data_IF_420759381945
#
_entry.id   IF_420759381945
#
_cell.length_a   1.000
_cell.length_b   1.000
_cell.length_c   1.000
_cell.angle_alpha   90.00
_cell.angle_beta   90.00
_cell.angle_gamma   90.00
#
_symmetry.space_group_name_H-M   'P 1'
#
loop_
_entity.id
_entity.type
_entity.pdbx_description
1 polymer ?
#
# COMPACT_ATOMS: atom_id res chain seq x y z
N UNK A 1 -16.08 -95.06 -81.97
CA UNK A 1 -16.40 -94.70 -82.93
C UNK A 1 -16.48 -93.64 -83.02
N UNK A 2 -16.39 -92.25 -84.11
CA UNK A 2 -15.94 -91.03 -83.84
C UNK A 2 -17.66 -90.34 -83.52
N UNK A 3 -18.83 -90.41 -83.20
CA UNK A 3 -19.53 -90.51 -83.19
C UNK A 3 -19.66 -88.76 -82.36
N UNK A 4 -20.19 -87.72 -82.94
CA UNK A 4 -20.33 -86.28 -82.70
C UNK A 4 -21.57 -86.22 -81.79
N UNK A 5 -21.79 -85.14 -81.10
CA UNK A 5 -22.66 -84.70 -79.84
C UNK A 5 -24.03 -84.13 -81.21
N UNK A 6 -25.09 -84.77 -81.53
CA UNK A 6 -26.25 -84.00 -82.12
C UNK A 6 -26.38 -82.56 -81.35
N UNK A 7 -27.02 -82.97 -79.96
CA UNK A 7 -27.98 -82.26 -79.25
C UNK A 7 -27.50 -81.95 -77.80
N UNK A 8 -27.25 -80.88 -77.70
CA UNK A 8 -27.42 -80.81 -75.94
C UNK A 8 -28.86 -79.90 -75.64
N UNK A 9 -29.48 -80.28 -74.42
CA UNK A 9 -30.73 -79.54 -74.06
C UNK A 9 -30.54 -79.58 -72.69
N UNK A 10 -31.01 -78.30 -72.38
CA UNK A 10 -31.47 -78.98 -70.92
C UNK A 10 -32.69 -78.59 -70.67
N UNK A 11 -33.66 -79.45 -70.12
CA UNK A 11 -34.83 -79.89 -70.06
C UNK A 11 -35.44 -78.90 -68.52
N UNK A 12 -36.95 -79.26 -68.51
CA UNK A 12 -37.80 -79.07 -67.15
C UNK A 12 -37.26 -80.03 -66.12
N UNK A 13 -36.83 -79.25 -64.87
CA UNK A 13 -36.29 -80.06 -63.64
C UNK A 13 -35.20 -81.03 -63.57
N UNK A 14 -34.36 -79.25 -64.00
CA UNK A 14 -32.42 -79.91 -63.13
C UNK A 14 -31.88 -80.68 -64.52
N UNK A 15 -32.60 -81.84 -65.58
CA UNK A 15 -32.35 -82.58 -66.74
C UNK A 15 -31.61 -82.04 -67.96
N UNK A 16 -30.66 -82.55 -67.75
CA UNK A 16 -29.23 -82.26 -68.78
C UNK A 16 -29.45 -83.72 -69.61
N UNK A 17 -30.17 -83.32 -70.84
CA UNK A 17 -29.87 -84.64 -72.02
C UNK A 17 -29.32 -84.33 -73.23
N UNK A 18 -28.08 -85.41 -73.39
CA UNK A 18 -27.30 -85.76 -74.52
C UNK A 18 -27.55 -86.40 -75.82
N UNK A 19 -27.79 -86.13 -77.31
CA UNK A 19 -28.26 -87.56 -78.01
C UNK A 19 -27.13 -87.53 -78.91
N UNK A 20 -26.82 -88.45 -79.46
CA UNK A 20 -25.38 -88.73 -80.20
C UNK A 20 -26.25 -89.06 -81.86
N UNK A 21 -25.18 -88.23 -82.75
CA UNK A 21 -25.50 -87.87 -84.11
C UNK A 21 -25.52 -89.83 -84.74
N UNK A 22 -27.11 -90.01 -85.66
CA UNK A 22 -27.53 -91.11 -86.20
C UNK A 22 -27.54 -92.41 -84.95
N UNK A 23 -27.42 -92.17 -84.04
CA UNK A 23 -27.27 -93.71 -83.19
C UNK A 23 -28.18 -94.44 -82.91
N UNK A 24 -29.66 -93.93 -83.18
CA UNK A 24 -31.05 -93.99 -83.14
C UNK A 24 -31.48 -94.50 -81.50
N UNK A 25 -30.58 -94.42 -80.59
CA UNK A 25 -30.92 -94.34 -78.81
C UNK A 25 -31.37 -93.23 -78.51
N UNK A 26 -32.04 -93.09 -77.48
CA UNK A 26 -32.54 -92.67 -76.18
C UNK A 26 -31.54 -91.98 -76.00
N UNK A 27 -31.98 -90.25 -75.74
CA UNK A 27 -31.02 -89.49 -75.12
C UNK A 27 -30.56 -89.59 -73.90
N UNK A 28 -29.15 -89.30 -73.64
CA UNK A 28 -29.03 -89.81 -72.27
C UNK A 28 -29.06 -88.11 -71.17
N UNK A 29 -30.17 -88.88 -70.04
CA UNK A 29 -30.34 -87.66 -69.81
C UNK A 29 -29.63 -87.69 -68.22
N UNK A 30 -28.78 -86.87 -67.64
CA UNK A 30 -28.89 -86.26 -66.13
C UNK A 30 -28.98 -85.42 -65.04
N UNK A 31 -30.10 -86.06 -64.10
CA UNK A 31 -30.68 -85.34 -63.33
C UNK A 31 -29.22 -84.32 -62.74
N UNK A 32 -29.48 -82.92 -62.22
CA UNK A 32 -28.61 -82.26 -61.58
C UNK A 32 -29.16 -81.18 -61.05
N UNK A 33 -30.23 -81.74 -59.82
CA UNK A 33 -30.94 -81.79 -58.96
C UNK A 33 -29.95 -81.80 -57.65
N UNK A 34 -29.14 -82.63 -57.59
CA UNK A 34 -28.29 -82.47 -56.66
C UNK A 34 -27.06 -81.54 -56.78
N UNK A 35 -27.12 -80.49 -57.48
CA UNK A 35 -26.08 -79.15 -57.66
C UNK A 35 -27.67 -78.07 -57.36
N UNK A 36 -28.49 -78.43 -57.15
CA UNK A 36 -29.45 -76.88 -56.51
C UNK A 36 -28.84 -76.65 -54.73
N UNK A 37 -29.29 -75.95 -54.67
CA UNK A 37 -28.81 -75.10 -53.64
C UNK A 37 -28.78 -75.95 -52.60
N UNK A 38 -27.69 -76.29 -51.37
CA UNK A 38 -28.26 -76.99 -49.96
C UNK A 38 -28.47 -75.98 -49.36
N UNK A 39 -29.12 -77.19 -48.11
CA UNK A 39 -29.58 -76.19 -46.76
C UNK A 39 -28.77 -75.62 -46.14
N UNK A 40 -27.48 -75.89 -46.09
CA UNK A 40 -26.71 -75.55 -45.68
C UNK A 40 -26.37 -74.07 -45.94
N UNK A 41 -26.17 -73.37 -47.26
CA UNK A 41 -26.22 -72.40 -47.86
C UNK A 41 -27.46 -71.52 -47.44
N UNK A 42 -28.82 -72.19 -47.73
CA UNK A 42 -30.17 -71.54 -47.59
C UNK A 42 -29.97 -70.85 -45.77
N UNK A 43 -29.40 -72.25 -44.66
CA UNK A 43 -29.57 -71.56 -43.22
C UNK A 43 -28.10 -70.27 -43.17
N UNK A 44 -27.45 -70.07 -43.48
CA UNK A 44 -26.14 -69.35 -43.47
C UNK A 44 -26.75 -68.31 -43.78
N UNK A 45 -27.23 -67.73 -45.28
CA UNK A 45 -28.30 -66.70 -46.02
C UNK A 45 -29.28 -66.18 -45.04
N UNK A 46 -29.97 -66.90 -44.51
CA UNK A 46 -30.73 -66.78 -43.56
C UNK A 46 -30.13 -65.94 -41.91
N UNK A 47 -29.11 -66.72 -41.66
CA UNK A 47 -28.41 -66.34 -40.88
C UNK A 47 -28.02 -64.25 -40.67
N UNK A 48 -27.51 -64.39 -41.94
CA UNK A 48 -26.66 -63.21 -42.14
C UNK A 48 -27.64 -62.07 -42.54
N UNK A 49 -28.52 -62.77 -42.75
CA UNK A 49 -29.92 -61.33 -42.90
C UNK A 49 -30.42 -60.90 -41.57
N UNK A 50 -30.65 -62.15 -40.50
CA UNK A 50 -31.30 -62.11 -38.99
C UNK A 50 -29.83 -61.12 -38.74
N UNK A 51 -28.87 -61.16 -38.59
CA UNK A 51 -27.60 -60.56 -37.73
C UNK A 51 -27.95 -58.81 -39.06
N UNK A 52 -27.72 -58.80 -40.09
CA UNK A 52 -28.02 -57.42 -40.64
C UNK A 52 -29.33 -56.69 -40.48
N UNK A 53 -30.13 -57.15 -40.12
CA UNK A 53 -31.86 -56.62 -39.36
C UNK A 53 -31.93 -56.63 -38.26
N UNK A 54 -31.07 -57.73 -37.27
CA UNK A 54 -31.04 -57.03 -35.85
C UNK A 54 -29.99 -56.24 -35.51
N UNK A 55 -28.72 -55.98 -35.97
CA UNK A 55 -27.93 -54.75 -36.35
C UNK A 55 -28.72 -53.33 -36.34
N UNK A 56 -30.21 -53.55 -37.14
CA UNK A 56 -31.15 -52.35 -37.39
C UNK A 56 -30.54 -51.09 -38.29
N UNK A 57 -29.02 -51.13 -38.23
CA UNK A 57 -28.57 -50.54 -39.53
C UNK A 57 -27.91 -50.96 -40.65
N UNK A 58 -28.21 -50.46 -41.81
CA UNK A 58 -27.19 -51.04 -42.87
C UNK A 58 -26.62 -50.08 -43.92
N UNK A 59 -26.41 -49.15 -43.30
CA UNK A 59 -25.93 -47.88 -43.92
C UNK A 59 -24.81 -47.54 -42.91
N UNK A 60 -23.35 -48.07 -43.73
CA UNK A 60 -22.08 -47.70 -42.69
C UNK A 60 -21.52 -46.14 -42.69
N UNK A 61 -22.50 -45.05 -43.24
CA UNK A 61 -22.23 -43.88 -43.20
C UNK A 61 -23.23 -43.21 -41.89
N UNK A 62 -23.84 -43.70 -41.82
CA UNK A 62 -24.96 -42.63 -40.39
C UNK A 62 -24.73 -42.96 -39.12
N UNK A 63 -23.69 -44.08 -38.78
CA UNK A 63 -23.11 -44.54 -37.35
C UNK A 63 -21.72 -44.14 -36.99
N UNK A 64 -21.69 -43.58 -35.38
CA UNK A 64 -20.69 -43.00 -35.07
C UNK A 64 -20.27 -44.40 -34.68
N UNK A 65 -19.30 -44.74 -35.39
CA UNK A 65 -17.96 -45.95 -35.26
C UNK A 65 -17.46 -45.45 -33.68
N UNK A 66 -18.05 -46.20 -32.50
CA UNK A 66 -17.78 -46.11 -31.17
C UNK A 66 -16.25 -46.72 -31.08
N UNK A 67 -15.30 -46.29 -30.56
CA UNK A 67 -13.90 -47.13 -30.84
C UNK A 67 -14.02 -47.78 -30.25
N UNK A 68 -13.50 -49.22 -30.40
CA UNK A 68 -13.19 -50.31 -29.37
C UNK A 68 -11.93 -50.66 -28.65
N UNK A 69 -12.22 -49.54 -27.46
CA UNK A 69 -11.15 -49.39 -26.99
C UNK A 69 -11.09 -50.33 -25.17
N UNK A 70 -10.63 -51.24 -25.17
CA UNK A 70 -10.95 -52.23 -23.81
C UNK A 70 -10.40 -51.77 -22.55
N UNK A 71 -9.52 -50.55 -23.14
CA UNK A 71 -9.27 -49.43 -21.72
C UNK A 71 -9.96 -49.02 -21.13
N UNK A 72 -10.74 -48.65 -21.92
CA UNK A 72 -11.99 -47.39 -21.12
C UNK A 72 -12.69 -47.96 -19.70
N UNK A 73 -13.29 -46.79 -19.59
CA UNK A 73 -13.64 -47.18 -17.76
C UNK A 73 -14.66 -46.19 -17.48
N UNK A 74 -15.53 -47.03 -16.33
CA UNK A 74 -16.50 -45.96 -16.10
C UNK A 74 -16.37 -44.49 -15.55
N UNK A 75 -16.87 -43.56 -16.45
CA UNK A 75 -15.97 -42.02 -16.48
C UNK A 75 -15.67 -41.22 -17.58
N UNK A 76 -14.73 -42.29 -18.29
CA UNK A 76 -14.43 -41.84 -19.61
C UNK A 76 -15.46 -40.85 -20.47
N UNK A 77 -15.17 -39.87 -21.28
CA UNK A 77 -15.99 -39.10 -21.96
C UNK A 77 -15.21 -39.64 -23.72
N UNK A 78 -16.35 -39.96 -24.62
CA UNK A 78 -16.06 -39.73 -25.50
C UNK A 78 -15.42 -38.59 -26.05
N UNK A 79 -14.03 -38.49 -26.62
CA UNK A 79 -13.61 -37.16 -27.51
C UNK A 79 -13.21 -37.47 -28.89
N UNK A 80 -13.41 -36.03 -29.87
CA UNK A 80 -13.13 -35.85 -31.00
C UNK A 80 -11.51 -35.36 -31.39
N UNK A 81 -10.73 -35.48 -32.12
CA UNK A 81 -9.57 -35.01 -32.25
C UNK A 81 -9.67 -33.76 -33.55
N UNK A 82 -8.41 -33.07 -34.19
CA UNK A 82 -9.34 -31.85 -34.77
C UNK A 82 -9.39 -32.69 -36.15
N UNK A 83 -9.10 -34.43 -36.75
CA UNK A 83 -9.25 -34.57 -37.98
C UNK A 83 -10.37 -35.51 -38.01
N UNK A 84 -11.40 -35.33 -36.76
CA UNK A 84 -12.69 -35.93 -36.05
C UNK A 84 -12.48 -37.26 -35.74
N UNK A 85 -11.63 -37.93 -35.65
CA UNK A 85 -11.14 -39.48 -35.17
C UNK A 85 -11.79 -39.62 -33.24
N UNK A 86 -12.73 -40.47 -33.29
CA UNK A 86 -13.18 -40.57 -31.97
C UNK A 86 -12.33 -41.41 -31.10
N UNK A 87 -11.94 -40.98 -29.79
CA UNK A 87 -11.23 -41.83 -28.58
C UNK A 87 -12.33 -41.82 -27.03
N UNK A 88 -11.79 -42.62 -26.37
CA UNK A 88 -12.37 -42.98 -24.97
C UNK A 88 -11.10 -41.92 -24.76
N UNK A 89 -11.59 -40.90 -23.22
CA UNK A 89 -10.83 -40.30 -22.35
C UNK A 89 -11.38 -40.18 -21.48
N UNK A 90 -9.86 -40.14 -20.17
CA UNK A 90 -10.19 -39.87 -18.32
C UNK A 90 -10.31 -38.82 -18.32
N UNK A 91 -12.09 -37.83 -18.15
CA UNK A 91 -11.73 -36.45 -18.11
C UNK A 91 -10.74 -35.97 -17.01
N UNK A 92 -9.80 -35.44 -17.21
CA UNK A 92 -8.81 -34.96 -16.23
C UNK A 92 -9.66 -33.95 -15.71
N UNK A 93 -10.24 -34.02 -14.27
CA UNK A 93 -11.07 -33.24 -13.27
C UNK A 93 -10.08 -32.38 -13.06
N UNK A 94 -10.02 -31.15 -13.12
CA UNK A 94 -8.98 -30.19 -12.73
C UNK A 94 -8.36 -29.41 -13.44
N UNK A 95 -8.63 -29.29 -15.10
CA UNK A 95 -8.04 -28.31 -15.67
C UNK A 95 -8.36 -26.89 -14.90
N UNK A 96 -6.85 -26.22 -15.21
CA UNK A 96 -6.73 -24.73 -15.13
C UNK A 96 -7.43 -24.33 -15.55
N UNK A 97 -8.03 -23.17 -15.63
CA UNK A 97 -9.07 -21.86 -17.09
C UNK A 97 -8.30 -21.93 -18.71
N UNK A 98 -6.98 -22.05 -18.62
CA UNK A 98 -6.63 -22.63 -20.09
C UNK A 98 -5.56 -22.90 -19.89
N UNK A 99 -4.45 -24.02 -20.95
CA UNK A 99 -2.96 -24.10 -20.98
C UNK A 99 -2.61 -23.13 -21.84
N UNK A 100 -3.10 -22.17 -22.70
CA UNK A 100 -2.82 -21.72 -23.29
C UNK A 100 -2.96 -19.85 -23.16
N UNK A 101 -2.48 -18.93 -23.87
CA UNK A 101 -3.47 -17.45 -23.77
C UNK A 101 -4.52 -17.55 -24.16
N UNK A 102 -5.67 -16.98 -23.18
CA UNK A 102 -7.14 -17.04 -23.48
C UNK A 102 -7.22 -15.48 -23.83
N UNK A 103 -7.51 -14.91 -25.11
CA UNK A 103 -8.20 -14.15 -26.11
C UNK A 103 -9.56 -14.12 -25.35
N UNK A 104 -9.88 -12.91 -25.34
CA UNK A 104 -10.83 -12.95 -24.79
C UNK A 104 -12.02 -11.67 -25.80
N UNK A 105 -13.05 -12.18 -26.50
CA UNK A 105 -13.74 -11.60 -27.81
C UNK A 105 -14.81 -11.09 -26.79
N UNK A 106 -15.42 -11.07 -25.90
CA UNK A 106 -16.32 -10.27 -25.28
C UNK A 106 -16.64 -10.75 -23.81
N UNK A 107 -17.38 -9.47 -23.18
CA UNK A 107 -17.51 -9.85 -21.60
C UNK A 107 -17.58 -11.49 -21.27
N UNK A 108 -16.56 -11.76 -20.15
CA UNK A 108 -17.05 -12.82 -19.63
C UNK A 108 -17.18 -12.59 -17.56
N UNK A 109 -18.05 -13.34 -17.55
CA UNK A 109 -18.24 -13.79 -15.75
C UNK A 109 -18.02 -15.29 -15.42
N UNK A 110 -17.31 -15.34 -14.52
CA UNK A 110 -16.57 -16.54 -14.03
C UNK A 110 -17.03 -16.85 -12.39
N UNK A 111 -17.97 -17.43 -11.94
CA UNK A 111 -18.83 -17.49 -10.96
C UNK A 111 -18.08 -18.15 -10.36
N UNK A 112 -17.65 -17.71 -8.79
CA UNK A 112 -16.76 -18.49 -7.53
C UNK A 112 -17.47 -18.74 -6.22
N UNK A 113 -18.77 -18.96 -7.11
CA UNK A 113 -20.05 -19.40 -5.79
C UNK A 113 -20.18 -18.44 -5.09
N UNK A 114 -20.78 -17.69 -5.26
CA UNK A 114 -21.53 -16.47 -5.27
C UNK A 114 -20.61 -15.52 -4.95
N UNK A 115 -19.06 -15.27 -5.94
CA UNK A 115 -18.12 -14.55 -5.75
C UNK A 115 -18.18 -14.34 -7.38
N UNK A 116 -17.91 -13.48 -8.28
CA UNK A 116 -17.86 -13.34 -9.56
C UNK A 116 -16.83 -12.49 -10.17
N UNK A 117 -15.61 -13.35 -10.87
CA UNK A 117 -14.70 -12.66 -11.35
C UNK A 117 -14.95 -12.09 -13.11
N UNK A 118 -15.23 -10.85 -12.62
CA UNK A 118 -15.85 -10.19 -13.84
C UNK A 118 -14.27 -9.57 -15.29
N UNK A 119 -14.39 -10.28 -16.71
CA UNK A 119 -13.64 -9.39 -17.39
C UNK A 119 -14.50 -8.74 -18.37
N UNK A 120 -14.25 -7.28 -18.18
CA UNK A 120 -15.18 -6.37 -18.90
C UNK A 120 -14.02 -5.79 -20.21
N UNK A 121 -14.54 -6.58 -21.31
CA UNK A 121 -13.70 -5.99 -22.49
C UNK A 121 -13.94 -4.40 -23.35
N UNK A 122 -15.83 -4.12 -22.60
CA UNK A 122 -16.23 -2.77 -23.08
C UNK A 122 -15.74 -1.69 -22.26
N UNK A 123 -15.57 -1.66 -21.32
CA UNK A 123 -14.71 -0.80 -20.06
C UNK A 123 -13.40 -1.13 -19.80
N UNK A 124 -12.98 -2.50 -20.16
CA UNK A 124 -11.69 -2.95 -19.73
C UNK A 124 -11.39 -2.63 -18.28
N UNK A 125 -12.17 -3.46 -17.53
CA UNK A 125 -12.32 -3.26 -16.43
C UNK A 125 -12.00 -4.64 -15.63
N UNK A 126 -11.61 -5.48 -15.09
CA UNK A 126 -11.14 -6.24 -13.93
C UNK A 126 -12.05 -6.47 -12.38
N UNK A 127 -13.15 -7.03 -12.39
CA UNK A 127 -14.06 -6.92 -11.43
C UNK A 127 -14.19 -7.85 -10.38
N UNK A 128 -14.34 -7.92 -9.18
CA UNK A 128 -14.64 -8.83 -8.12
C UNK A 128 -15.83 -8.29 -7.36
N UNK A 129 -16.86 -9.23 -7.47
CA UNK A 129 -18.35 -8.98 -7.11
C UNK A 129 -19.38 -9.71 -6.38
N UNK A 130 -19.86 -9.18 -5.15
CA UNK A 130 -20.31 -10.11 -4.35
C UNK A 130 -19.70 -10.13 -2.38
N UNK A 131 -20.25 -10.95 -2.07
CA UNK A 131 -19.96 -10.72 -0.20
C UNK A 131 -19.15 -10.74 0.29
N UNK A 132 -18.01 -11.37 -0.39
CA UNK A 132 -17.06 -12.40 -0.17
C UNK A 132 -15.36 -11.85 -1.06
N UNK A 133 -15.73 -10.67 -1.58
CA UNK A 133 -14.77 -11.04 -3.05
C UNK A 133 -13.63 -9.88 -2.56
N UNK A 134 -12.93 -10.32 -1.38
CA UNK A 134 -11.58 -10.03 -1.28
C UNK A 134 -10.50 -10.91 -2.24
N UNK A 135 -9.20 -10.19 -2.41
CA UNK A 135 -8.57 -10.32 -3.68
C UNK A 135 -7.22 -10.68 -2.08
N UNK A 136 -6.81 -11.78 -2.07
CA UNK A 136 -5.54 -12.04 -1.49
C UNK A 136 -4.64 -11.93 -1.93
N UNK A 137 -3.28 -11.61 -2.04
CA UNK A 137 -2.33 -11.67 -2.55
C UNK A 137 -1.05 -11.96 -1.79
N UNK A 138 -0.77 -13.76 -1.99
CA UNK A 138 0.15 -14.56 -1.00
C UNK A 138 -0.52 -14.79 0.10
N UNK A 139 -2.07 -14.35 0.28
CA UNK A 139 -2.92 -14.82 1.78
C UNK A 139 -4.16 -15.05 1.09
N UNK A 140 -4.49 -16.26 1.72
CA UNK A 140 -5.74 -17.10 1.96
C UNK A 140 -7.10 -17.20 2.70
N UNK A 141 -6.50 -15.81 3.38
CA UNK A 141 -7.65 -15.53 4.44
C UNK A 141 -7.86 -13.98 4.61
N UNK A 142 -7.50 -13.37 3.39
CA UNK A 142 -7.92 -11.87 3.61
C UNK A 142 -8.48 -10.70 4.42
N UNK A 143 -8.27 -10.26 5.06
CA UNK A 143 -8.82 -9.51 6.11
C UNK A 143 -9.91 -8.07 5.54
N UNK A 144 -9.46 -7.51 4.45
CA UNK A 144 -9.60 -7.12 3.68
C UNK A 144 -10.07 -6.63 2.01
N UNK A 145 -10.45 -5.93 1.68
CA UNK A 145 -10.96 -5.92 0.04
C UNK A 145 -9.86 -6.33 -1.37
N UNK A 146 -8.67 -5.98 -0.80
CA UNK A 146 -6.82 -6.35 -1.06
C UNK A 146 -6.37 -6.59 0.31
N UNK A 147 -5.91 -7.58 0.69
CA UNK A 147 -4.56 -8.38 1.22
C UNK A 147 -3.72 -8.89 0.55
N UNK A 148 -2.35 -8.28 0.89
CA UNK A 148 -1.41 -8.58 0.29
C UNK A 148 -0.67 -8.96 1.18
N UNK A 149 -0.23 -10.27 1.64
CA UNK A 149 1.14 -11.07 2.55
C UNK A 149 2.60 -10.39 1.47
N UNK A 150 2.94 -8.95 1.47
CA UNK A 150 4.16 -9.14 0.26
C UNK A 150 4.26 -7.30 0.55
N UNK A 151 4.80 -6.64 -0.37
CA UNK A 151 4.43 -5.00 -1.02
C UNK A 151 3.69 -4.65 -1.73
N UNK A 152 3.05 -3.81 -1.55
CA UNK A 152 2.60 -3.09 -2.96
C UNK A 152 3.02 -1.80 -3.41
N UNK A 153 3.34 -2.02 -4.60
CA UNK A 153 4.11 -0.88 -5.54
C UNK A 153 2.64 -0.35 -6.36
N UNK A 154 2.09 1.04 -6.15
CA UNK A 154 1.32 1.67 -6.74
C UNK A 154 2.57 2.77 -8.00
N UNK A 155 2.75 2.31 -9.13
CA UNK A 155 3.06 3.66 -10.00
C UNK A 155 2.01 4.29 -10.48
N UNK A 156 2.00 5.30 -9.88
CA UNK A 156 1.12 6.85 -10.59
C UNK A 156 0.25 6.90 -9.15
N UNK A 157 1.02 6.29 -7.92
CA UNK A 157 0.34 7.07 -6.61
C UNK A 157 -1.28 6.35 -6.23
N UNK A 158 -1.72 6.35 -5.31
CA UNK A 158 -2.80 6.49 -4.37
C UNK A 158 -3.89 7.18 -4.57
N UNK A 159 -4.75 7.23 -5.18
CA UNK A 159 -6.09 7.95 -5.47
C UNK A 159 -6.59 7.93 -3.67
N UNK A 160 -7.13 9.12 -3.40
CA UNK A 160 -7.78 9.63 -2.12
C UNK A 160 -8.62 10.37 -2.55
N UNK A 161 -10.09 10.02 -1.80
CA UNK A 161 -10.74 11.63 -1.97
C UNK A 161 -10.49 12.80 -0.49
N UNK A 162 -11.12 13.65 -0.28
CA UNK A 162 -10.92 14.20 0.64
C UNK A 162 -11.63 13.57 1.93
N UNK A 163 -10.98 13.45 3.00
CA UNK A 163 -11.56 13.09 4.39
C UNK A 163 -11.31 13.90 6.09
N UNK A 164 -12.14 13.26 7.21
CA UNK A 164 -11.53 13.60 7.85
C UNK A 164 -11.17 13.28 9.28
N UNK A 165 -10.61 13.79 10.37
CA UNK A 165 -9.81 13.18 11.16
C UNK A 165 -10.96 11.63 11.80
N UNK A 166 -11.85 11.74 11.39
CA UNK A 166 -12.90 11.04 12.30
C UNK A 166 -12.98 9.57 10.96
N UNK A 167 -12.71 10.01 9.56
CA UNK A 167 -12.63 9.28 8.82
C UNK A 167 -11.57 9.33 7.84
N UNK A 168 -10.52 9.33 7.64
CA UNK A 168 -9.33 9.61 6.92
C UNK A 168 -9.45 9.17 5.69
N UNK A 169 -8.81 9.52 4.69
CA UNK A 169 -9.12 8.66 3.36
C UNK A 169 -7.90 7.91 3.04
N UNK A 170 -6.72 7.73 3.68
CA UNK A 170 -6.32 7.07 3.71
C UNK A 170 -5.76 6.42 5.50
N UNK A 171 -6.63 5.29 5.68
CA UNK A 171 -6.83 4.93 6.99
C UNK A 171 -5.61 3.60 7.21
N UNK A 172 -5.19 3.52 8.45
CA UNK A 172 -4.78 2.04 9.04
C UNK A 172 -6.15 1.69 9.87
N UNK A 173 -6.51 0.99 8.80
CA UNK A 173 -8.03 0.17 9.69
C UNK A 173 -7.44 -0.97 10.27
N UNK A 174 -7.50 -1.42 11.28
CA UNK A 174 -7.28 -2.56 12.03
C UNK A 174 -8.28 -2.93 12.76
N UNK A 175 -9.11 -4.23 12.90
CA UNK A 175 -9.85 -4.21 13.93
C UNK A 175 -11.24 -3.61 14.38
N UNK A 176 -11.20 -2.98 13.40
CA UNK A 176 -12.85 -1.83 13.36
C UNK A 176 -12.44 -0.25 13.97
N UNK A 177 -10.94 0.09 13.72
CA UNK A 177 -10.87 1.11 14.08
C UNK A 177 -10.37 1.89 12.46
N UNK A 178 -11.08 3.22 12.74
CA UNK A 178 -11.97 3.93 11.37
C UNK A 178 -10.98 4.91 11.47
N UNK A 179 -10.62 5.47 12.42
CA UNK A 179 -10.42 7.09 12.76
C UNK A 179 -8.77 7.21 12.71
N UNK A 180 -7.68 6.30 12.79
CA UNK A 180 -6.80 6.40 12.25
C UNK A 180 -5.99 6.79 10.83
N UNK A 181 -5.20 7.44 10.44
CA UNK A 181 -4.70 7.69 9.23
C UNK A 181 -4.17 8.63 8.58
N UNK A 182 -4.10 8.81 8.01
CA UNK A 182 -3.72 10.23 6.63
C UNK A 182 -5.35 10.84 5.79
N UNK A 183 -5.32 12.03 5.94
CA UNK A 183 -6.57 12.73 5.00
C UNK A 183 -6.22 13.68 4.57
N UNK A 184 -7.11 13.92 3.74
CA UNK A 184 -6.68 15.88 2.88
C UNK A 184 -7.46 16.41 3.24
N UNK A 185 -7.32 17.82 4.06
CA UNK A 185 -7.95 19.11 4.56
C UNK A 185 -8.46 20.22 3.81
N UNK A 186 -7.46 19.96 3.13
CA UNK A 186 -8.29 21.10 2.05
C UNK A 186 -7.44 21.17 1.22
N UNK A 187 -7.19 21.68 -0.37
CA UNK A 187 -6.21 22.22 -1.12
C UNK A 187 -4.87 22.53 -0.11
N UNK A 188 -4.08 21.23 -0.85
CA UNK A 188 -2.35 21.50 -0.10
C UNK A 188 -2.08 21.42 1.32
N UNK A 189 -3.06 20.73 1.89
CA UNK A 189 -2.65 20.58 2.86
C UNK A 189 -3.49 19.06 3.32
N UNK A 190 -2.11 18.69 4.11
CA UNK A 190 -1.93 17.25 4.97
C UNK A 190 -2.27 16.96 5.82
N UNK A 191 -3.26 16.20 6.48
CA UNK A 191 -3.61 16.32 8.32
C UNK A 191 -3.48 14.72 8.44
N UNK A 192 -2.77 14.53 9.67
CA UNK A 192 -3.03 13.04 10.38
C UNK A 192 -3.74 13.00 11.55
N UNK A 193 -4.32 11.93 11.70
CA UNK A 193 -5.04 11.29 12.36
C UNK A 193 -4.88 10.41 13.61
N UNK A 194 -5.21 10.41 14.91
CA UNK A 194 -5.53 9.66 15.75
C UNK A 194 -6.43 9.86 16.78
N UNK A 195 -7.31 8.88 17.01
CA UNK A 195 -8.54 8.58 17.97
C UNK A 195 -9.59 9.73 17.68
N UNK A 196 -9.78 9.72 16.39
CA UNK A 196 -10.79 10.67 15.34
C UNK A 196 -10.32 12.30 15.87
N UNK A 197 -9.09 12.73 16.24
CA UNK A 197 -8.87 13.61 15.84
C UNK A 197 -7.48 13.87 15.58
N UNK A 198 -7.53 15.32 14.87
CA UNK A 198 -5.86 15.67 13.90
C UNK A 198 -5.10 16.00 15.06
N UNK A 199 -4.18 15.34 14.81
CA UNK A 199 -2.71 14.85 15.55
C UNK A 199 -1.59 15.76 15.11
N UNK A 200 -1.96 16.17 13.64
CA UNK A 200 -0.28 16.80 13.19
C UNK A 200 -1.04 17.67 11.80
N UNK A 201 -0.51 18.43 11.35
CA UNK A 201 -1.26 19.09 9.99
C UNK A 201 0.05 19.95 9.20
N UNK A 202 0.47 19.43 8.20
CA UNK A 202 1.33 20.20 7.32
C UNK A 202 0.01 21.27 6.30
N UNK A 203 0.63 22.38 6.66
CA UNK A 203 0.03 23.52 5.41
C UNK A 203 0.58 23.76 4.13
N UNK A 204 0.22 24.38 3.26
CA UNK A 204 0.62 24.81 1.95
C UNK A 204 1.98 26.14 2.15
N UNK A 205 2.34 26.13 3.35
CA UNK A 205 3.72 27.40 3.79
C UNK A 205 4.76 26.08 4.13
N UNK A 206 4.55 25.01 4.03
CA UNK A 206 4.80 23.78 4.72
C UNK A 206 5.37 23.90 6.52
N UNK A 207 4.55 24.53 6.92
CA UNK A 207 4.24 25.10 8.63
C UNK A 207 3.87 23.35 9.12
N UNK A 208 4.39 23.00 10.08
CA UNK A 208 3.65 21.67 10.82
C UNK A 208 2.93 22.54 12.04
N UNK A 209 1.91 21.88 11.90
CA UNK A 209 1.05 22.59 13.47
C UNK A 209 0.43 20.79 14.04
N UNK A 210 1.10 20.78 15.38
CA UNK A 210 0.94 19.49 16.13
C UNK A 210 -0.26 19.78 17.58
N UNK A 211 -1.22 18.75 17.24
CA UNK A 211 -2.48 19.41 18.35
C UNK A 211 -1.88 18.91 20.01
N UNK A 212 -1.06 18.09 19.63
CA UNK A 212 -0.58 17.67 21.42
C UNK A 212 0.75 18.66 21.84
N UNK A 213 1.33 18.02 22.60
CA UNK A 213 2.90 17.89 23.02
C UNK A 213 3.91 17.41 21.60
N UNK A 214 5.28 18.45 21.49
CA UNK A 214 5.98 17.51 20.71
C UNK A 214 7.30 17.30 21.70
N UNK A 215 7.99 15.86 21.48
CA UNK A 215 8.92 15.12 22.07
C UNK A 215 9.93 15.71 20.98
N UNK A 216 10.88 15.67 21.31
CA UNK A 216 12.28 15.70 20.43
C UNK A 216 13.39 15.19 20.84
N UNK A 217 13.55 13.76 20.53
CA UNK A 217 15.03 13.27 20.86
C UNK A 217 16.36 13.32 20.66
N UNK A 218 16.25 14.49 19.51
CA UNK A 218 17.68 15.26 19.35
C UNK A 218 17.24 16.71 19.57
N UNK A 219 18.28 17.51 18.72
CA UNK A 219 18.08 18.99 18.69
C UNK A 219 17.16 19.42 18.03
N UNK A 220 16.69 20.52 18.48
CA UNK A 220 15.69 21.69 17.80
C UNK A 220 16.75 22.72 17.53
N UNK A 221 16.81 22.64 15.98
CA UNK A 221 17.35 24.03 15.38
C UNK A 221 16.55 25.28 14.46
N UNK A 222 16.78 26.14 14.69
CA UNK A 222 16.13 27.31 14.23
C UNK A 222 17.09 27.96 13.20
N UNK A 223 16.58 28.10 11.59
CA UNK A 223 17.68 28.65 10.51
C UNK A 223 17.08 30.32 11.09
N UNK A 224 17.97 31.17 12.06
CA UNK A 224 17.60 32.60 12.04
C UNK A 224 18.71 33.52 11.20
N UNK A 225 17.32 33.83 10.14
CA UNK A 225 18.10 34.26 8.78
C UNK A 225 18.27 36.11 9.36
N UNK A 226 18.89 36.44 9.84
CA UNK A 226 18.97 38.05 10.06
C UNK A 226 19.02 38.85 11.86
N UNK A 227 18.42 37.45 12.27
CA UNK A 227 18.42 37.56 13.69
C UNK A 227 19.94 37.92 14.41
N UNK A 228 20.25 38.93 15.17
CA UNK A 228 22.19 38.36 15.32
C UNK A 228 21.83 38.17 16.84
N UNK A 229 23.19 37.61 17.35
CA UNK A 229 24.10 37.22 18.97
C UNK A 229 23.97 38.30 19.56
N UNK A 230 23.29 39.28 20.45
CA UNK A 230 22.90 40.27 21.17
C UNK A 230 24.72 40.48 21.86
N UNK A 231 25.98 39.63 21.49
CA UNK A 231 26.69 40.56 21.80
C UNK A 231 27.14 41.86 21.30
N UNK A 232 26.34 42.71 21.11
CA UNK A 232 26.12 44.31 20.59
C UNK A 232 25.97 44.75 21.79
N UNK A 233 25.57 44.15 23.11
CA UNK A 233 25.07 44.77 24.23
C UNK A 233 26.80 45.08 24.65
N UNK A 234 27.22 44.05 25.43
CA UNK A 234 28.44 44.35 25.14
C UNK A 234 29.80 45.02 24.39
N UNK A 235 29.95 45.19 23.08
CA UNK A 235 30.17 46.12 22.29
C UNK A 235 29.59 47.49 22.44
N UNK A 236 28.43 47.56 22.88
CA UNK A 236 28.05 48.89 22.67
C UNK A 236 28.57 49.47 24.10
N UNK A 237 28.94 48.62 24.96
CA UNK A 237 28.97 48.68 26.64
C UNK A 237 30.32 49.29 26.79
N UNK A 238 31.37 48.28 25.95
CA UNK A 238 32.37 48.96 26.00
C UNK A 238 33.29 49.79 24.61
N UNK A 239 33.04 49.56 23.89
CA UNK A 239 33.46 50.24 22.28
C UNK A 239 32.15 51.66 22.24
N UNK A 240 31.60 51.99 23.00
CA UNK A 240 30.48 53.09 22.47
C UNK A 240 30.09 52.76 21.22
N UNK A 241 29.98 51.85 20.65
CA UNK A 241 29.41 51.51 19.69
C UNK A 241 29.23 49.85 19.39
N UNK A 242 28.27 49.26 18.05
CA UNK A 242 27.79 47.79 18.03
C UNK A 242 27.86 47.78 16.31
N UNK A 243 28.43 47.03 15.69
CA UNK A 243 28.14 46.64 14.36
C UNK A 243 26.91 45.92 14.25
N UNK A 244 26.68 45.16 15.26
CA UNK A 244 25.91 44.04 14.86
C UNK A 244 24.45 45.13 15.25
N UNK A 245 24.13 45.61 16.24
CA UNK A 245 23.58 46.62 16.15
C UNK A 245 23.58 47.78 16.88
N UNK A 246 23.39 48.68 15.24
CA UNK A 246 23.50 50.00 15.91
C UNK A 246 22.97 51.37 16.47
N UNK A 247 21.43 50.93 16.42
CA UNK A 247 20.61 51.11 17.54
C UNK A 247 20.60 50.85 18.73
N UNK A 248 21.15 49.53 19.30
CA UNK A 248 20.97 49.34 20.95
C UNK A 248 21.64 49.90 21.58
N UNK A 249 21.08 50.23 22.72
CA UNK A 249 21.30 51.22 24.18
C UNK A 249 20.96 50.70 25.27
N UNK A 250 22.33 50.91 25.83
CA UNK A 250 22.10 49.67 27.13
C UNK A 250 21.72 51.32 28.28
N UNK A 251 20.47 50.75 29.02
CA UNK A 251 19.29 51.53 29.60
C UNK A 251 20.08 51.00 31.16
N UNK A 252 19.78 52.17 31.77
CA UNK A 252 20.50 52.15 33.29
C UNK A 252 19.58 51.69 34.42
N UNK A 253 19.63 51.28 35.50
CA UNK A 253 18.51 50.72 36.45
C UNK A 253 17.56 51.26 36.77
N UNK A 254 17.80 53.03 36.91
CA UNK A 254 16.85 53.66 37.23
C UNK A 254 15.71 53.74 36.10
N UNK A 255 15.69 54.06 34.85
CA UNK A 255 15.47 54.09 33.57
C UNK A 255 14.12 52.59 33.61
N UNK A 256 14.97 51.52 34.19
CA UNK A 256 14.55 50.16 34.06
C UNK A 256 13.59 50.00 35.22
N UNK A 257 13.65 50.49 36.31
CA UNK A 257 12.81 50.16 36.69
C UNK A 257 11.30 51.68 36.77
N UNK A 258 11.67 52.42 36.20
CA UNK A 258 10.24 53.11 36.37
C UNK A 258 9.78 52.39 34.98
N UNK A 259 10.24 52.04 34.13
CA UNK A 259 9.54 51.28 32.96
C UNK A 259 8.89 50.11 33.45
N UNK A 260 9.75 49.07 34.67
CA UNK A 260 8.86 48.20 34.95
C UNK A 260 7.88 48.64 36.07
N UNK A 261 8.17 49.69 37.07
CA UNK A 261 6.31 50.14 38.00
C UNK A 261 5.44 50.66 36.73
N UNK A 262 5.74 51.33 35.72
CA UNK A 262 4.80 51.12 34.41
C UNK A 262 4.12 50.30 34.13
N UNK A 263 5.38 49.08 33.51
CA UNK A 263 4.35 48.59 32.43
C UNK A 263 4.51 46.94 33.06
N UNK A 264 5.54 46.57 34.13
CA UNK A 264 5.12 45.39 34.46
C UNK A 264 5.81 44.58 34.14
N UNK A 265 6.59 44.92 32.87
CA UNK A 265 7.91 43.65 32.09
C UNK A 265 9.15 44.12 31.94
N UNK A 266 10.11 43.60 31.51
CA UNK A 266 11.08 44.03 31.30
C UNK A 266 11.15 45.06 30.02
N UNK A 267 11.68 46.38 29.64
CA UNK A 267 12.04 46.44 28.40
C UNK A 267 12.26 45.43 27.13
N UNK A 268 12.05 45.58 26.01
CA UNK A 268 12.08 44.56 24.70
C UNK A 268 11.99 43.23 24.99
N UNK A 269 11.04 42.96 26.40
CA UNK A 269 9.74 41.94 26.48
C UNK A 269 8.35 42.13 26.02
N UNK A 270 8.16 41.21 25.33
CA UNK A 270 6.43 41.84 25.39
C UNK A 270 5.94 41.12 26.60
N UNK A 271 4.94 42.02 26.59
CA UNK A 271 3.28 42.14 27.99
C UNK A 271 2.70 40.73 27.41
N UNK A 272 2.59 40.30 28.48
CA UNK A 272 1.41 39.23 28.33
C UNK A 272 0.48 39.59 27.78
N UNK A 273 -0.62 40.87 27.66
CA UNK A 273 -1.55 41.13 26.91
C UNK A 273 -0.72 40.90 25.15
N UNK A 274 0.44 41.50 24.21
CA UNK A 274 0.68 41.40 23.51
C UNK A 274 0.77 39.66 22.78
N UNK A 275 1.07 39.11 23.69
CA UNK A 275 1.20 37.65 23.43
C UNK A 275 -0.08 37.37 23.45
N UNK A 276 -1.19 37.93 24.00
CA UNK A 276 -2.17 36.74 24.01
C UNK A 276 -2.96 36.97 22.51
N UNK A 277 -2.79 38.63 22.44
CA UNK A 277 -3.12 38.83 21.00
C UNK A 277 -2.67 38.83 20.05
N UNK A 278 -1.65 37.72 20.04
CA UNK A 278 -0.52 37.46 18.90
C UNK A 278 -0.92 36.11 18.65
N UNK A 279 -1.40 35.11 19.54
CA UNK A 279 -1.65 33.50 19.96
C UNK A 279 -0.84 32.97 20.22
N UNK A 280 0.43 33.27 19.63
CA UNK A 280 1.88 32.77 19.97
C UNK A 280 2.65 33.17 20.86
N UNK A 281 3.46 32.06 21.39
CA UNK A 281 4.53 32.64 21.69
C UNK A 281 6.37 32.18 21.01
N UNK A 282 6.88 32.94 20.56
CA UNK A 282 8.02 32.50 19.67
C UNK A 282 9.43 32.30 20.44
N UNK A 283 9.78 31.04 20.36
CA UNK A 283 10.58 30.39 21.26
C UNK A 283 11.71 30.77 21.04
N UNK A 284 12.61 31.32 19.58
CA UNK A 284 13.59 31.35 19.19
C UNK A 284 13.93 33.04 19.57
N UNK A 285 13.05 33.72 19.10
CA UNK A 285 13.47 34.87 19.59
C UNK A 285 12.94 35.55 21.34
N UNK A 286 12.34 34.63 21.80
CA UNK A 286 12.49 35.05 23.55
C UNK A 286 13.85 34.52 23.88
N UNK A 287 14.60 33.24 23.72
CA UNK A 287 15.77 32.84 23.73
C UNK A 287 16.71 33.95 23.29
N UNK A 288 16.43 34.76 22.37
CA UNK A 288 17.58 35.56 21.75
C UNK A 288 17.46 36.99 23.14
N UNK A 289 16.09 37.01 23.34
CA UNK A 289 15.76 38.59 24.20
C UNK A 289 16.36 38.15 25.17
N UNK A 290 16.00 37.04 25.99
CA UNK A 290 16.71 36.58 27.63
C UNK A 290 18.37 36.54 27.59
N UNK A 291 18.76 36.35 26.32
CA UNK A 291 20.16 36.02 26.28
C UNK A 291 20.38 37.67 26.22
N UNK A 292 20.12 38.73 25.85
CA UNK A 292 19.85 40.39 25.92
C UNK A 292 20.54 40.97 26.77
N UNK A 293 18.87 40.34 27.79
CA UNK A 293 18.87 40.64 29.32
C UNK A 293 19.87 40.04 30.50
N UNK A 294 19.96 39.00 30.07
CA UNK A 294 21.31 38.16 30.80
C UNK A 294 22.68 39.02 30.81
N UNK A 295 22.89 39.64 29.74
CA UNK A 295 24.35 40.41 29.44
C UNK A 295 23.58 41.36 30.31
N UNK A 296 22.57 42.47 29.92
CA UNK A 296 22.50 43.76 30.83
C UNK A 296 22.51 43.54 31.77
N UNK A 297 21.87 41.83 32.79
CA UNK A 297 22.51 42.42 34.06
C UNK A 297 24.07 42.06 34.55
N UNK A 298 24.54 41.18 33.62
CA UNK A 298 25.91 40.80 33.96
C UNK A 298 26.42 42.24 33.94
N UNK A 299 26.63 43.00 33.17
CA UNK A 299 26.81 44.65 33.16
C UNK A 299 26.41 45.51 34.12
N UNK A 300 25.24 45.53 34.75
CA UNK A 300 24.67 46.17 35.85
C UNK A 300 25.01 45.44 37.38
N UNK A 301 25.59 44.09 37.03
CA UNK A 301 26.30 43.11 37.94
C UNK A 301 27.61 43.76 38.32
N UNK A 302 28.71 44.08 37.39
CA UNK A 302 29.96 44.80 37.47
C UNK A 302 29.93 46.05 37.78
N UNK A 303 29.10 46.76 37.36
CA UNK A 303 28.82 47.93 37.89
C UNK A 303 28.61 48.12 39.54
N UNK A 304 27.48 47.23 39.73
CA UNK A 304 27.72 47.19 41.28
C UNK A 304 28.49 46.66 41.97
N UNK A 305 29.24 45.30 41.22
CA UNK A 305 31.06 45.30 42.28
C UNK A 305 31.78 46.29 42.41
N UNK A 306 31.77 47.14 41.22
CA UNK A 306 32.59 47.83 41.54
C UNK A 306 32.59 49.23 42.08
N UNK A 307 31.15 49.55 42.22
CA UNK A 307 30.65 50.15 43.17
C UNK A 307 30.79 50.23 44.95
N UNK A 308 30.68 48.63 45.32
CA UNK A 308 30.60 48.07 46.12
C UNK A 308 32.45 48.28 46.81
N UNK A 309 33.30 47.88 46.06
CA UNK A 309 34.12 47.72 46.27
C UNK A 309 35.41 49.30 46.36
N UNK A 310 34.55 50.71 45.84
CA UNK A 310 34.62 51.59 46.36
C UNK A 310 34.69 51.86 47.35
N UNK A 311 33.23 51.74 47.95
CA UNK A 311 32.43 51.80 49.45
C UNK A 311 33.26 51.53 50.10
N UNK A 312 34.03 49.68 50.11
CA UNK A 312 34.55 49.28 50.77
C UNK A 312 36.45 50.19 51.24
N UNK A 313 36.31 50.71 50.13
CA UNK A 313 37.93 51.56 50.22
C UNK A 313 37.53 52.56 51.01
N UNK A 314 36.87 53.20 50.64
CA UNK A 314 36.40 54.46 51.42
C UNK A 314 35.75 54.41 53.00
N UNK A 315 35.11 53.43 53.42
CA UNK A 315 34.66 52.77 54.53
C UNK A 315 36.25 52.57 55.44
N UNK A 316 36.99 51.94 54.55
CA UNK A 316 38.26 51.43 55.06
C UNK A 316 39.16 52.84 55.35
N UNK A 317 39.25 53.73 54.68
CA UNK A 317 40.07 54.94 54.20
C UNK A 317 39.50 56.08 55.73
N UNK A 318 37.97 56.21 55.90
CA UNK A 318 37.50 56.32 57.15
C UNK A 318 37.24 55.87 58.34
N UNK A 319 37.51 54.38 58.09
CA UNK A 319 37.97 53.61 59.52
C UNK A 319 39.32 53.80 59.87
N UNK A 320 40.28 54.00 59.24
CA UNK A 320 41.99 54.45 59.36
C UNK A 320 41.86 56.20 59.84
N UNK A 321 41.06 56.88 59.21
CA UNK A 321 40.54 58.40 59.68
C UNK A 321 40.67 58.72 61.32
N UNK A 322 39.66 58.20 61.48
CA UNK A 322 38.33 57.67 62.45
C UNK A 322 39.75 57.61 63.88
N UNK A 323 40.45 56.03 63.45
CA UNK A 323 41.52 56.04 64.75
C UNK A 323 42.48 56.89 64.87
N UNK A 324 43.23 57.62 63.84
CA UNK A 324 44.06 58.66 63.88
C UNK A 324 43.38 59.76 64.81
N UNK A 325 42.37 59.97 64.47
CA UNK A 325 41.59 61.39 65.20
C UNK A 325 41.82 61.04 66.06
N UNK A 326 41.34 59.89 66.87
CA UNK A 326 41.22 59.33 68.29
C UNK A 326 42.28 58.83 69.09
N UNK A 327 43.25 58.96 68.28
CA UNK A 327 45.08 59.07 69.12
C UNK A 327 45.63 60.56 69.52
N UNK A 328 45.20 61.30 68.82
CA UNK A 328 45.17 62.52 68.56
C UNK A 328 44.41 62.97 69.66
N UNK A 329 43.07 63.01 69.94
CA UNK A 329 42.31 63.48 71.09
C UNK A 329 42.86 62.84 72.64
N UNK A 330 43.32 62.05 72.35
CA UNK A 330 43.86 61.43 73.61
C UNK A 330 45.26 61.86 73.94
N UNK A 331 45.86 61.83 73.03
CA UNK A 331 47.04 62.66 73.07
C UNK A 331 46.80 64.42 73.34
N UNK A 332 46.26 64.71 72.87
CA UNK A 332 45.76 66.28 73.92
C UNK A 332 45.03 65.87 74.66
N UNK A 333 44.15 65.14 75.18
CA UNK A 333 43.77 64.96 76.67
C UNK A 333 44.62 64.80 77.92
N UNK A 334 45.83 63.88 77.45
CA UNK A 334 46.76 63.54 78.15
C UNK A 334 48.13 65.00 78.82
N UNK A 335 48.15 65.82 77.47
CA UNK A 335 48.55 67.37 77.38
C UNK A 335 47.36 68.43 78.14
N UNK A 336 46.64 68.43 78.30
CA UNK A 336 45.50 68.79 78.85
C UNK A 336 45.52 68.66 80.43
N UNK A 337 45.76 67.53 80.50
CA UNK A 337 45.86 66.66 82.56
C UNK A 337 47.28 66.90 82.90
N UNK A 338 47.94 67.39 82.07
CA UNK A 338 49.84 67.97 82.26
C UNK A 338 49.74 69.40 82.60
N UNK A 339 49.01 69.67 82.07
CA UNK A 339 49.33 71.70 81.97
C UNK A 339 48.23 71.83 83.29
N UNK A 340 47.08 71.11 83.66
CA UNK A 340 46.44 71.01 84.60
C UNK A 340 47.08 71.18 86.16
N UNK A 341 48.06 70.74 85.89
CA UNK A 341 49.04 70.02 87.11
C UNK A 341 50.14 71.12 87.81
N UNK A 342 50.66 72.25 86.80
CA UNK A 342 50.97 73.42 87.07
C UNK A 342 50.73 74.24 87.45
#
# INVERSE_FOLDING_TARGET
DEQTVDQFLFGAGNLLSISLENDGEIPLTVDLSALEETVAITANTTLINTHITNDGDTDDQNEIELPDDATATSGDVLATDAAGNYSWITPIIGNNLSNTNLTQTGDRTYDLNDNDLTFDITNSLLSFTGTNSNVGIGNITPQDKLDVDGQIRARGGFASTEGSAGNPGYGFYTNGDTNMGMYRIAADQLGFSTNGLEAMRIDPTQNIATTGNLSVGGTISTTISGQVHPDYVFQKYYLGNSILNSNYEFTNLSEIEEFVKENNHLPGIKSAAAIKEQGFWDLGEASRINLEKIEELFLHTIEQEKKIKELESSNKNMATEVETLKAQMEEIKKLLLEKTKE
#
